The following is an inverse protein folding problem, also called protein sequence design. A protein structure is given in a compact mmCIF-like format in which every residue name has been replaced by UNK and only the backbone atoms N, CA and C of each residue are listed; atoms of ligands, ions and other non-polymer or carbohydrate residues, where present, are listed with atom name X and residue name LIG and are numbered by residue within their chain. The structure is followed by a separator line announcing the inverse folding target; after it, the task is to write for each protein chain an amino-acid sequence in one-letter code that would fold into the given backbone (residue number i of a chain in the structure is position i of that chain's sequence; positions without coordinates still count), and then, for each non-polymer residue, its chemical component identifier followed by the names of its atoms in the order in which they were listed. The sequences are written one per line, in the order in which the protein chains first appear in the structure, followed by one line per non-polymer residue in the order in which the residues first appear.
data_IF_225248914673
#
_entry.id   IF_225248914673
#
_cell.length_a   1.000
_cell.length_b   1.000
_cell.length_c   1.000
_cell.angle_alpha   90.00
_cell.angle_beta   90.00
_cell.angle_gamma   90.00
#
_symmetry.space_group_name_H-M   'P 1'
#
loop_
_entity.id
_entity.type
_entity.pdbx_description
1 polymer ?
#
# COMPACT_ATOMS: atom_id res chain seq x y z
N UNK A 1 -34.78 -28.66 49.12
CA UNK A 1 -34.04 -29.95 49.85
C UNK A 1 -32.96 -28.89 48.07
N UNK A 2 -31.67 -28.70 48.57
CA UNK A 2 -30.66 -28.20 50.06
C UNK A 2 -30.01 -27.35 49.25
N UNK A 3 -29.13 -26.05 50.19
CA UNK A 3 -28.56 -25.17 50.02
C UNK A 3 -27.15 -25.65 50.20
N UNK A 4 -26.49 -25.14 49.18
CA UNK A 4 -25.01 -24.76 50.10
C UNK A 4 -24.68 -23.47 49.05
N UNK A 5 -24.11 -22.59 49.97
CA UNK A 5 -23.35 -21.03 49.73
C UNK A 5 -22.84 -20.82 51.13
N UNK A 6 -21.84 -19.79 51.62
CA UNK A 6 -20.47 -19.35 50.84
C UNK A 6 -19.55 -18.88 50.96
N UNK A 7 -18.63 -18.04 50.63
CA UNK A 7 -17.13 -17.73 51.32
C UNK A 7 -16.72 -16.71 50.30
N UNK A 8 -16.69 -15.25 49.73
CA UNK A 8 -16.27 -14.65 51.12
C UNK A 8 -14.81 -14.80 51.11
N UNK A 9 -13.20 -14.02 50.88
CA UNK A 9 -13.45 -12.57 50.83
C UNK A 9 -11.75 -12.19 50.57
N UNK A 10 -11.12 -10.92 49.20
CA UNK A 10 -10.61 -10.14 50.40
C UNK A 10 -10.36 -8.78 48.94
N UNK A 11 -11.02 -7.68 48.65
CA UNK A 11 -9.77 -6.71 48.73
C UNK A 11 -9.23 -6.23 48.97
N UNK A 12 -7.78 -5.49 48.60
CA UNK A 12 -7.20 -4.98 49.02
C UNK A 12 -6.91 -3.83 47.69
N UNK A 13 -7.40 -2.52 48.65
CA UNK A 13 -7.07 -1.13 47.95
C UNK A 13 -5.81 -1.07 48.92
N UNK A 14 -4.23 -0.42 48.03
CA UNK A 14 -3.65 0.54 48.86
C UNK A 14 -3.32 1.93 47.78
N UNK A 15 -3.19 2.51 49.03
CA UNK A 15 -2.86 4.39 48.30
C UNK A 15 -1.63 4.51 48.49
N UNK A 16 -1.68 5.81 47.99
CA UNK A 16 -0.24 6.71 48.91
C UNK A 16 0.63 6.80 47.90
N UNK A 17 1.20 8.10 47.08
CA UNK A 17 1.85 9.15 47.53
C UNK A 17 2.35 9.93 46.23
N UNK A 18 2.03 11.56 46.84
CA UNK A 18 1.92 12.19 46.25
C UNK A 18 3.46 13.26 46.23
N UNK A 19 4.03 13.67 45.64
CA UNK A 19 5.10 14.27 45.69
C UNK A 19 5.34 14.79 44.41
N UNK A 20 5.11 16.07 44.29
CA UNK A 20 5.82 17.30 43.71
C UNK A 20 6.96 17.83 44.34
N UNK A 21 7.90 17.96 43.59
CA UNK A 21 8.97 18.86 43.58
C UNK A 21 10.20 19.09 42.49
N UNK A 22 9.69 20.41 42.44
CA UNK A 22 10.57 21.56 41.16
C UNK A 22 11.57 22.41 42.04
N UNK A 23 12.49 22.93 41.47
CA UNK A 23 13.52 22.67 40.98
C UNK A 23 15.04 22.80 41.54
N UNK A 24 15.76 22.20 40.97
CA UNK A 24 17.55 22.48 41.34
C UNK A 24 18.23 22.58 40.16
N UNK A 25 18.32 23.94 39.25
CA UNK A 25 19.36 24.14 38.87
C UNK A 25 20.35 24.16 39.95
N UNK A 26 21.88 23.55 39.37
CA UNK A 26 22.92 25.13 39.40
C UNK A 26 23.82 25.01 38.44
N UNK A 27 24.27 25.14 37.56
CA UNK A 27 26.05 25.73 37.67
C UNK A 27 26.12 25.47 35.63
N UNK A 28 25.44 26.46 35.18
CA UNK A 28 26.69 27.51 34.05
C UNK A 28 27.97 27.13 33.70
N UNK A 29 28.32 26.00 32.37
CA UNK A 29 29.53 26.36 32.19
C UNK A 29 29.70 27.39 31.02
N UNK A 30 30.29 28.60 31.29
CA UNK A 30 30.81 29.22 30.14
C UNK A 30 31.75 28.67 29.48
N UNK A 31 31.46 27.68 28.15
CA UNK A 31 32.36 27.37 27.39
C UNK A 31 32.60 29.14 26.35
N UNK A 32 33.20 29.76 26.29
CA UNK A 32 33.59 30.45 25.44
C UNK A 32 34.50 29.96 24.27
N UNK A 33 33.86 29.82 23.18
CA UNK A 33 34.14 29.18 21.97
C UNK A 33 34.19 31.02 21.13
N UNK A 34 35.38 31.09 21.09
CA UNK A 34 35.66 32.01 19.74
C UNK A 34 35.94 31.60 18.62
N UNK A 35 35.11 31.58 17.51
CA UNK A 35 35.25 31.05 15.89
C UNK A 35 35.75 31.72 15.22
N UNK A 36 36.52 32.12 14.64
CA UNK A 36 36.77 33.16 13.41
C UNK A 36 35.75 32.74 12.54
N UNK A 37 35.03 34.64 11.62
CA UNK A 37 34.56 34.79 10.72
C UNK A 37 36.06 34.36 9.31
N UNK A 38 35.71 33.46 8.59
CA UNK A 38 36.02 33.11 7.36
C UNK A 38 35.58 33.48 6.18
N UNK A 39 35.02 33.74 6.07
CA UNK A 39 34.29 33.88 4.24
C UNK A 39 35.75 33.31 3.12
N UNK A 40 35.09 32.49 2.34
CA UNK A 40 35.46 32.13 1.37
C UNK A 40 34.61 32.12 0.09
N UNK A 41 34.85 33.46 -0.98
CA UNK A 41 34.58 33.15 -2.18
C UNK A 41 33.97 31.65 -2.77
N UNK A 42 32.85 32.11 -3.86
CA UNK A 42 32.18 31.18 -4.45
C UNK A 42 33.23 30.46 -5.57
N UNK A 43 33.23 29.01 -5.79
CA UNK A 43 32.60 28.28 -6.86
C UNK A 43 32.65 26.81 -7.18
N UNK A 44 31.20 26.34 -7.69
CA UNK A 44 30.51 25.25 -8.08
C UNK A 44 30.50 23.88 -7.67
N UNK A 45 29.91 23.47 -8.21
CA UNK A 45 28.99 21.93 -7.91
C UNK A 45 28.51 21.53 -6.56
N UNK A 46 27.21 22.17 -6.40
CA UNK A 46 25.68 21.54 -5.62
C UNK A 46 25.54 20.12 -6.24
N UNK A 47 25.92 19.44 -6.02
CA UNK A 47 25.44 18.29 -6.72
C UNK A 47 23.63 18.58 -6.81
N UNK A 48 22.93 18.03 -7.42
CA UNK A 48 21.78 18.46 -7.61
C UNK A 48 20.50 17.52 -6.40
N UNK A 49 20.24 18.57 -5.36
CA UNK A 49 19.43 17.72 -4.27
C UNK A 49 18.16 16.76 -4.96
N UNK A 50 17.81 15.45 -4.80
CA UNK A 50 17.11 14.60 -5.03
C UNK A 50 15.59 15.38 -5.33
N UNK A 51 15.34 16.28 -4.30
CA UNK A 51 13.76 16.97 -4.74
C UNK A 51 13.71 17.44 -6.14
N UNK A 52 14.67 17.95 -6.89
CA UNK A 52 14.71 18.62 -8.07
C UNK A 52 14.31 17.49 -9.42
N UNK A 53 14.19 16.41 -9.12
CA UNK A 53 14.26 15.05 -10.18
C UNK A 53 12.73 14.85 -9.97
N UNK A 54 12.12 15.68 -9.25
CA UNK A 54 10.69 15.35 -9.77
C UNK A 54 9.69 15.94 -10.56
N UNK A 55 10.47 17.17 -11.09
CA UNK A 55 9.33 18.10 -11.59
C UNK A 55 10.08 18.20 -13.33
N UNK A 56 10.60 17.28 -13.78
CA UNK A 56 10.81 17.20 -15.19
C UNK A 56 10.18 15.53 -15.87
N UNK A 57 8.89 15.98 -16.87
CA UNK A 57 8.56 14.56 -17.35
C UNK A 57 9.58 13.90 -18.10
N UNK A 58 10.41 14.46 -18.48
CA UNK A 58 11.50 13.47 -19.31
C UNK A 58 11.92 12.57 -18.19
N UNK A 59 12.50 12.73 -17.12
CA UNK A 59 13.42 11.75 -16.30
C UNK A 59 12.33 10.42 -15.37
N UNK A 60 11.19 10.66 -15.68
CA UNK A 60 9.80 9.82 -15.61
C UNK A 60 9.55 8.42 -16.48
N UNK A 61 9.48 6.97 -15.92
CA UNK A 61 9.13 6.11 -17.14
C UNK A 61 8.08 6.57 -18.26
N UNK A 62 8.62 5.92 -19.24
CA UNK A 62 7.50 6.85 -20.57
C UNK A 62 7.26 5.21 -21.07
N UNK A 63 5.73 4.86 -20.92
CA UNK A 63 5.29 3.59 -21.49
C UNK A 63 4.58 4.13 -22.75
N UNK A 64 4.73 3.42 -23.57
CA UNK A 64 4.43 3.19 -25.21
C UNK A 64 2.98 3.43 -25.07
N UNK A 65 2.10 2.74 -23.70
CA UNK A 65 0.36 3.65 -23.48
C UNK A 65 0.99 4.02 -22.06
N UNK A 66 -0.07 5.23 -21.99
CA UNK A 66 0.02 5.74 -20.44
C UNK A 66 -0.84 5.20 -19.83
N UNK A 67 -0.64 4.65 -18.82
CA UNK A 67 -1.68 4.26 -17.54
C UNK A 67 -2.70 5.27 -17.20
N UNK A 68 -2.78 6.50 -17.74
CA UNK A 68 -3.47 7.57 -16.80
C UNK A 68 -4.57 7.62 -18.14
N UNK A 69 -4.18 7.02 -19.37
CA UNK A 69 -4.81 7.49 -20.78
C UNK A 69 -5.70 6.29 -20.89
N UNK A 70 -4.93 4.86 -20.33
CA UNK A 70 -5.70 3.79 -21.15
C UNK A 70 -7.01 3.28 -19.69
N UNK A 71 -6.79 3.95 -18.36
CA UNK A 71 -6.97 3.42 -17.37
C UNK A 71 -7.47 5.02 -16.85
N UNK A 72 -8.42 5.80 -16.92
CA UNK A 72 -8.85 6.79 -16.29
C UNK A 72 -9.66 6.48 -15.30
N UNK A 73 -9.67 7.16 -14.10
CA UNK A 73 -10.80 6.94 -12.74
C UNK A 73 -12.23 7.12 -13.37
N UNK A 74 -12.63 6.10 -12.50
CA UNK A 74 -14.53 6.55 -12.69
C UNK A 74 -14.63 5.71 -13.80
N UNK A 75 -14.12 4.94 -14.59
CA UNK A 75 -14.34 4.39 -15.90
C UNK A 75 -14.46 2.88 -15.98
N UNK A 76 -15.18 1.51 -17.35
CA UNK A 76 -15.47 0.45 -17.09
C UNK A 76 -14.69 0.37 -18.15
N UNK A 77 -13.49 0.30 -18.91
CA UNK A 77 -12.90 0.09 -20.21
C UNK A 77 -13.07 -1.00 -20.64
N UNK A 78 -13.46 -2.09 -19.98
CA UNK A 78 -14.04 -3.42 -20.41
C UNK A 78 -13.14 -4.57 -20.28
N UNK A 79 -12.89 -5.20 -20.62
CA UNK A 79 -12.07 -6.81 -20.54
C UNK A 79 -10.70 -6.76 -20.37
N UNK A 80 -9.83 -7.41 -19.23
CA UNK A 80 -8.41 -7.55 -19.35
C UNK A 80 -8.64 -9.49 -19.41
N UNK A 81 -7.20 -9.42 -20.34
CA UNK A 81 -7.62 -10.92 -20.61
C UNK A 81 -6.68 -11.48 -19.79
N UNK A 82 -6.56 -13.16 -19.13
CA UNK A 82 -5.83 -13.80 -18.55
C UNK A 82 -4.43 -13.94 -19.25
N UNK A 83 -3.46 -13.85 -18.64
CA UNK A 83 -1.98 -14.17 -18.90
C UNK A 83 -1.72 -15.15 -19.52
N UNK A 84 -2.41 -16.10 -18.90
CA UNK A 84 -1.83 -17.66 -19.39
C UNK A 84 -3.08 -18.22 -20.76
N UNK A 85 -3.71 -17.58 -21.12
CA UNK A 85 -4.47 -17.65 -22.44
C UNK A 85 -5.35 -18.27 -22.29
N UNK A 86 -6.38 -18.61 -20.85
CA UNK A 86 -7.48 -19.07 -21.22
C UNK A 86 -8.85 -18.23 -21.22
N UNK A 87 -9.75 -18.58 -21.07
CA UNK A 87 -11.43 -18.00 -21.51
C UNK A 87 -11.62 -17.35 -19.73
N UNK A 88 -11.01 -17.53 -19.01
CA UNK A 88 -10.96 -16.71 -17.74
C UNK A 88 -9.97 -14.90 -17.98
N UNK A 89 -11.68 -14.06 -18.08
CA UNK A 89 -11.52 -12.70 -18.28
C UNK A 89 -11.85 -12.15 -17.40
N UNK A 90 -11.19 -10.70 -16.83
CA UNK A 90 -11.67 -10.13 -15.48
C UNK A 90 -12.32 -9.03 -16.31
N UNK A 91 -13.17 -8.65 -16.20
CA UNK A 91 -14.25 -7.51 -16.01
C UNK A 91 -14.42 -6.21 -15.01
N UNK A 92 -13.79 -5.13 -15.72
CA UNK A 92 -13.56 -4.04 -15.21
C UNK A 92 -14.95 -2.87 -15.41
N UNK A 93 -15.24 -2.58 -13.81
CA UNK A 93 -16.81 -2.17 -13.99
C UNK A 93 -16.38 -0.45 -13.05
N UNK A 94 -14.93 -0.40 -12.80
CA UNK A 94 -14.77 0.83 -11.91
C UNK A 94 -12.92 0.68 -12.03
N UNK A 95 -12.73 2.42 -11.93
CA UNK A 95 -10.72 2.42 -11.85
C UNK A 95 -11.25 3.20 -10.37
N UNK A 96 -9.98 3.58 -10.03
CA UNK A 96 -8.84 3.81 -9.11
C UNK A 96 -7.20 4.05 -9.44
N UNK A 97 -7.21 4.95 -10.62
CA UNK A 97 -5.78 5.27 -10.75
C UNK A 97 -5.13 6.42 -9.56
N UNK A 98 -4.63 5.42 -9.10
CA UNK A 98 -3.03 6.77 -8.42
C UNK A 98 -1.62 6.16 -9.36
N UNK A 99 -1.64 5.92 -10.25
CA UNK A 99 -0.18 5.84 -11.07
C UNK A 99 0.42 6.90 -11.36
N UNK A 100 1.40 6.92 -10.99
CA UNK A 100 2.05 8.52 -10.92
C UNK A 100 3.96 7.51 -11.78
N UNK A 101 4.19 8.34 -12.59
CA UNK A 101 5.36 7.66 -13.11
C UNK A 101 6.58 8.53 -12.50
N UNK A 102 6.92 9.08 -11.72
CA UNK A 102 7.91 9.37 -11.27
C UNK A 102 7.63 9.23 -9.83
N UNK A 103 7.13 8.46 -8.86
CA UNK A 103 6.95 7.85 -8.08
C UNK A 103 7.69 6.23 -7.49
N UNK A 104 8.51 6.52 -6.89
CA UNK A 104 8.96 5.17 -6.66
C UNK A 104 7.94 3.59 -6.19
N UNK A 105 6.50 3.91 -5.79
CA UNK A 105 5.54 2.71 -6.10
C UNK A 105 4.27 3.61 -6.30
N UNK A 106 3.47 2.91 -7.51
CA UNK A 106 2.36 3.76 -7.39
C UNK A 106 1.33 2.43 -7.81
N UNK A 107 -0.04 3.02 -8.08
CA UNK A 107 -0.80 1.82 -8.29
C UNK A 107 -2.00 2.33 -8.83
N UNK A 108 -2.60 1.15 -9.68
CA UNK A 108 -4.14 1.11 -10.04
C UNK A 108 -4.94 -0.01 -9.57
N UNK A 109 -5.97 -0.07 -8.59
CA UNK A 109 -7.36 -0.25 -8.52
C UNK A 109 -8.37 -0.31 -9.54
N UNK A 110 -8.27 -1.74 -9.56
CA UNK A 110 -9.78 -2.26 -10.82
C UNK A 110 -10.73 -2.86 -10.03
N UNK A 111 -11.94 -2.46 -9.50
CA UNK A 111 -12.80 -2.92 -9.55
C UNK A 111 -14.06 -3.54 -10.56
N UNK A 112 -13.92 -4.86 -10.31
CA UNK A 112 -15.01 -5.70 -11.16
C UNK A 112 -15.12 -7.29 -11.07
N UNK A 113 -15.08 -7.98 -11.75
CA UNK A 113 -15.07 -9.42 -11.67
C UNK A 113 -14.49 -10.39 -12.57
N UNK A 114 -14.53 -11.75 -12.44
CA UNK A 114 -14.40 -12.41 -13.31
C UNK A 114 -15.44 -12.94 -14.02
N UNK A 115 -15.26 -13.39 -15.33
CA UNK A 115 -15.77 -13.84 -16.66
C UNK A 115 -15.18 -14.31 -17.48
N UNK A 116 -16.29 -14.72 -18.95
CA UNK A 116 -15.39 -15.27 -19.52
C UNK A 116 -15.38 -14.45 -20.88
N UNK A 117 -15.07 -14.56 -21.68
CA UNK A 117 -14.62 -13.65 -23.16
C UNK A 117 -15.91 -12.89 -23.40
N UNK A 118 -17.00 -13.19 -22.82
CA UNK A 118 -18.57 -12.46 -23.37
C UNK A 118 -18.46 -11.16 -22.03
N UNK A 119 -18.74 -11.84 -20.76
CA UNK A 119 -19.23 -10.79 -20.34
C UNK A 119 -18.71 -11.64 -18.76
N UNK A 120 -19.05 -10.64 -17.47
CA UNK A 120 -19.27 -11.52 -16.04
C UNK A 120 -19.80 -12.56 -16.18
N UNK A 121 -19.15 -13.34 -15.05
CA UNK A 121 -19.67 -14.49 -14.25
C UNK A 121 -21.47 -14.64 -13.55
N UNK A 122 -21.39 -13.07 -13.45
CA UNK A 122 -22.25 -13.11 -12.51
C UNK A 122 -22.79 -13.17 -10.93
N UNK A 123 -21.87 -13.82 -10.52
CA UNK A 123 -21.87 -14.80 -9.43
C UNK A 123 -21.32 -13.77 -8.35
N UNK A 124 -21.82 -13.97 -6.98
CA UNK A 124 -20.98 -13.52 -5.68
C UNK A 124 -19.38 -13.56 -5.52
N UNK A 125 -19.20 -15.25 -6.15
CA UNK A 125 -17.79 -15.94 -5.54
C UNK A 125 -16.85 -15.43 -6.64
N UNK A 126 -17.60 -14.39 -7.97
CA UNK A 126 -16.41 -13.73 -9.19
C UNK A 126 -15.86 -12.30 -8.89
N UNK A 127 -16.64 -11.62 -7.96
CA UNK A 127 -16.06 -10.65 -7.49
C UNK A 127 -15.21 -10.64 -6.91
N UNK A 128 -14.39 -9.71 -7.49
CA UNK A 128 -12.85 -9.39 -6.88
C UNK A 128 -12.34 -8.06 -7.76
N UNK A 129 -11.21 -7.34 -6.60
CA UNK A 129 -10.41 -6.10 -7.15
C UNK A 129 -9.19 -6.75 -7.59
N UNK A 130 -9.24 -6.17 -9.07
CA UNK A 130 -7.56 -6.55 -9.66
C UNK A 130 -6.71 -4.58 -9.01
N UNK A 131 -5.64 -5.60 -8.14
CA UNK A 131 -4.52 -4.50 -8.15
C UNK A 131 -3.09 -4.64 -9.28
N UNK A 132 -2.68 -3.28 -10.27
CA UNK A 132 -1.69 -3.17 -10.83
C UNK A 132 -0.80 -2.25 -10.02
N UNK A 133 0.44 -2.54 -9.72
CA UNK A 133 1.59 -2.14 -8.96
C UNK A 133 2.48 -1.49 -10.07
N UNK A 134 3.16 -0.33 -10.29
CA UNK A 134 3.94 -0.04 -10.95
C UNK A 134 5.43 0.71 -9.94
N UNK A 135 6.59 0.55 -10.38
CA UNK A 135 7.89 0.87 -9.79
C UNK A 135 8.64 1.82 -10.79
N UNK A 136 8.67 2.51 -9.89
CA UNK A 136 9.10 4.08 -10.73
C UNK A 136 8.52 3.86 -12.20
N UNK A 137 7.10 3.94 -12.37
CA UNK A 137 6.47 3.63 -13.47
C UNK A 137 6.62 2.62 -14.58
N UNK A 138 6.92 1.87 -13.83
CA UNK A 138 7.27 0.72 -14.91
C UNK A 138 6.37 -0.70 -14.61
N UNK A 139 5.16 -1.20 -14.71
CA UNK A 139 4.32 -2.56 -14.58
C UNK A 139 5.33 -3.51 -13.53
N UNK A 140 5.22 -3.25 -12.07
CA UNK A 140 6.09 -4.75 -11.48
C UNK A 140 5.16 -5.88 -12.00
N UNK A 141 4.23 -6.31 -11.95
CA UNK A 141 3.78 -7.54 -13.19
C UNK A 141 2.94 -7.15 -13.51
N UNK A 142 1.79 -8.28 -14.25
CA UNK A 142 0.64 -7.92 -14.65
C UNK A 142 -0.74 -7.90 -13.28
N UNK A 143 -1.79 -7.28 -13.34
CA UNK A 143 -2.51 -7.17 -12.43
C UNK A 143 -2.67 -8.52 -11.59
N UNK A 144 -2.84 -8.67 -10.65
CA UNK A 144 -3.05 -9.34 -9.68
C UNK A 144 -4.44 -8.95 -8.81
N UNK A 145 -5.13 -10.00 -8.66
CA UNK A 145 -6.66 -10.46 -7.67
C UNK A 145 -6.35 -10.70 -6.30
N UNK A 146 -7.33 -9.34 -5.73
CA UNK A 146 -7.71 -9.58 -4.02
C UNK A 146 -9.37 -9.92 -4.21
N UNK A 147 -9.51 -10.07 -2.73
CA UNK A 147 -11.10 -10.04 -2.27
C UNK A 147 -11.54 -8.85 -2.42
N UNK A 148 -11.49 -7.63 -2.01
CA UNK A 148 -11.72 -6.53 -2.10
C UNK A 148 -10.25 -5.47 -1.55
N UNK A 149 -10.06 -4.53 -2.25
CA UNK A 149 -9.05 -3.73 -1.73
C UNK A 149 -9.65 -2.63 -0.63
N UNK A 150 -9.73 -2.31 0.30
CA UNK A 150 -10.56 -1.05 1.10
C UNK A 150 -9.89 0.04 1.02
N UNK A 151 -8.54 -0.13 0.94
CA UNK A 151 -7.43 1.31 1.22
C UNK A 151 -6.03 0.81 0.53
N UNK A 152 -5.58 2.04 -0.40
CA UNK A 152 -4.13 2.09 -0.31
C UNK A 152 -3.60 3.60 -0.13
N UNK A 153 -2.02 3.46 1.12
CA UNK A 153 -1.83 4.84 1.65
C UNK A 153 -0.48 4.95 1.36
N UNK A 154 0.22 6.13 0.62
CA UNK A 154 0.78 6.17 0.52
C UNK A 154 1.80 6.74 1.91
N UNK A 155 3.77 6.08 1.89
CA UNK A 155 4.24 6.16 2.77
C UNK A 155 5.40 7.10 2.75
N UNK A 156 5.65 7.99 3.25
CA UNK A 156 7.10 9.05 3.19
C UNK A 156 8.26 8.44 2.53
N UNK A 157 8.33 7.03 3.09
CA UNK A 157 9.49 6.85 2.48
C UNK A 157 9.55 5.78 0.92
N UNK A 158 7.93 6.15 0.18
CA UNK A 158 8.62 5.61 -1.01
C UNK A 158 7.54 4.40 -0.99
N UNK A 159 6.84 3.81 -0.40
CA UNK A 159 6.06 2.50 -0.07
C UNK A 159 4.97 2.99 -0.10
N UNK A 160 3.81 2.10 0.54
CA UNK A 160 2.61 2.37 1.08
C UNK A 160 1.93 1.38 1.54
N UNK A 161 1.18 1.00 2.78
CA UNK A 161 0.23 0.54 3.27
C UNK A 161 -0.58 0.12 2.55
N UNK A 162 -1.63 -1.23 2.47
CA UNK A 162 -2.10 -1.77 1.67
C UNK A 162 -3.36 -2.76 1.97
N UNK A 163 -4.12 -2.01 2.05
CA UNK A 163 -5.83 -2.70 3.28
C UNK A 163 -6.65 -3.46 2.08
N UNK A 164 -6.63 -4.49 2.31
CA UNK A 164 -7.62 -5.62 1.87
C UNK A 164 -8.52 -6.67 2.76
N UNK A 165 -9.57 -7.30 2.28
CA UNK A 165 -10.77 -8.01 2.79
C UNK A 165 -10.50 -9.37 2.14
N UNK A 166 -10.98 -10.39 2.74
CA UNK A 166 -11.44 -11.22 1.62
C UNK A 166 -12.69 -11.94 2.57
N UNK A 167 -12.86 -13.22 1.73
CA UNK A 167 -14.30 -13.84 2.12
C UNK A 167 -13.87 -14.67 3.56
N UNK A 168 -15.31 -14.95 4.04
CA UNK A 168 -15.42 -15.63 4.92
C UNK A 168 -15.11 -17.27 4.71
N UNK A 169 -15.38 -18.09 5.50
CA UNK A 169 -15.53 -19.27 4.76
C UNK A 169 -16.27 -19.79 4.20
N UNK A 170 -17.59 -19.05 3.93
CA UNK A 170 -18.10 -19.05 2.37
C UNK A 170 -18.92 -17.56 2.27
N UNK A 171 -18.77 -17.42 0.80
CA UNK A 171 -19.57 -16.17 0.06
C UNK A 171 -20.30 -15.65 0.70
N UNK A 172 -20.98 -16.00 1.06
CA UNK A 172 -22.40 -15.58 1.95
C UNK A 172 -22.03 -14.50 3.16
N UNK A 173 -20.58 -15.53 3.65
CA UNK A 173 -20.26 -14.42 4.84
C UNK A 173 -19.71 -12.97 4.50
N UNK A 174 -19.84 -12.70 2.99
CA UNK A 174 -18.73 -11.49 2.77
C UNK A 174 -17.58 -11.27 3.03
N UNK A 175 -17.37 -10.37 2.87
CA UNK A 175 -15.76 -9.42 3.24
C UNK A 175 -15.58 -9.14 4.71
N UNK A 176 -15.33 -10.65 5.29
CA UNK A 176 -15.04 -10.59 7.13
C UNK A 176 -13.57 -10.51 7.14
N UNK A 177 -12.45 -11.00 6.44
CA UNK A 177 -11.69 -10.93 6.82
C UNK A 177 -10.58 -10.15 6.06
N UNK A 178 -10.21 -9.04 7.49
CA UNK A 178 -8.94 -8.25 6.81
C UNK A 178 -8.03 -8.19 7.22
N UNK A 179 -7.18 -8.08 6.65
CA UNK A 179 -5.72 -7.71 6.22
C UNK A 179 -4.81 -6.40 6.13
N UNK A 180 -3.83 -6.29 6.33
CA UNK A 180 -2.89 -4.84 6.10
C UNK A 180 -1.53 -5.30 6.26
N UNK A 181 -0.70 -4.93 4.89
CA UNK A 181 0.71 -5.28 4.86
C UNK A 181 1.37 -3.96 4.53
N UNK A 182 2.16 -3.43 5.10
CA UNK A 182 3.49 -2.40 4.15
C UNK A 182 3.92 -3.22 2.97
N UNK A 183 4.10 -2.50 2.43
CA UNK A 183 4.37 -2.65 0.62
C UNK A 183 5.68 -1.73 0.36
N UNK A 184 6.71 -2.41 -0.06
CA UNK A 184 8.27 -1.63 -0.43
C UNK A 184 8.68 -2.25 -1.65
N UNK A 185 9.44 -1.63 -2.32
CA UNK A 185 10.09 -1.67 -3.04
C UNK A 185 11.95 -2.40 -2.97
N UNK A 186 12.15 -3.23 -2.86
CA UNK A 186 13.42 -3.96 -2.53
C UNK A 186 14.23 -4.64 -3.46
N UNK A 187 15.14 -4.53 -3.70
CA UNK A 187 15.80 -5.17 -5.25
C UNK A 187 15.20 -5.08 -6.25
N UNK A 188 14.47 -3.69 -6.54
CA UNK A 188 13.96 -3.89 -7.71
C UNK A 188 12.60 -4.61 -7.78
N UNK A 189 11.96 -4.95 -6.54
CA UNK A 189 10.60 -5.86 -6.84
C UNK A 189 9.39 -5.02 -5.75
N UNK A 190 8.14 -5.14 -5.64
CA UNK A 190 7.51 -5.23 -4.49
C UNK A 190 7.63 -5.90 -3.64
N UNK A 191 7.70 -5.94 -2.11
CA UNK A 191 8.22 -6.41 -1.02
C UNK A 191 6.74 -6.22 0.31
N UNK A 192 6.06 -7.21 0.57
CA UNK A 192 5.82 -6.97 2.12
C UNK A 192 6.37 -7.23 3.14
N UNK A 193 6.65 -6.14 3.71
CA UNK A 193 7.62 -5.60 4.72
C UNK A 193 7.20 -6.39 6.00
N UNK A 194 5.56 -5.90 6.51
CA UNK A 194 5.07 -5.64 7.56
C UNK A 194 3.78 -6.03 7.92
N UNK A 195 3.29 -6.36 8.37
CA UNK A 195 1.44 -6.73 8.47
C UNK A 195 1.51 -8.41 8.30
N UNK A 196 0.45 -8.19 7.19
CA UNK A 196 -0.02 -9.88 6.50
C UNK A 196 0.83 -10.27 5.72
N UNK A 197 2.05 -10.27 5.63
CA UNK A 197 3.33 -10.62 4.48
C UNK A 197 2.52 -11.78 3.97
N UNK A 198 2.94 -12.95 4.67
CA UNK A 198 2.15 -14.13 4.33
C UNK A 198 0.89 -14.04 3.23
N UNK A 199 -0.26 -13.61 3.76
CA UNK A 199 -1.48 -13.38 2.85
C UNK A 199 -1.57 -12.71 1.92
N UNK A 200 -0.31 -11.59 2.02
CA UNK A 200 -0.57 -10.92 0.59
C UNK A 200 0.16 -11.61 -0.22
N UNK A 201 1.42 -12.32 -0.41
CA UNK A 201 2.36 -13.33 -0.94
C UNK A 201 1.19 -14.54 -1.12
N UNK A 202 0.41 -15.15 -0.93
CA UNK A 202 -0.92 -15.84 -1.34
C UNK A 202 -1.29 -15.76 -2.56
N UNK A 203 -1.94 -14.16 -2.94
CA UNK A 203 -2.13 -13.84 -4.11
C UNK A 203 -1.51 -12.90 -5.03
N UNK A 204 -0.49 -12.14 -4.55
CA UNK A 204 0.41 -11.21 -4.97
C UNK A 204 1.61 -12.36 -6.10
N UNK A 205 2.01 -13.37 -5.41
CA UNK A 205 2.40 -14.65 -6.12
C UNK A 205 1.04 -16.12 -6.68
N UNK A 206 0.01 -15.76 -6.36
CA UNK A 206 -0.63 -16.37 -7.31
C UNK A 206 -0.49 -16.73 -8.83
N UNK A 207 -0.67 -17.95 -9.53
CA UNK A 207 -0.03 -17.78 -10.83
C UNK A 207 -0.46 -17.38 -11.96
N UNK A 208 -1.99 -16.82 -11.71
CA UNK A 208 -2.48 -16.22 -12.70
C UNK A 208 -2.37 -14.46 -12.88
N UNK A 209 -2.42 -14.13 -13.75
CA UNK A 209 -2.59 -12.76 -13.34
C UNK A 209 -3.23 -11.79 -15.10
N UNK A 210 -3.76 -10.83 -15.38
CA UNK A 210 -3.99 -10.54 -16.09
C UNK A 210 -3.51 -9.36 -16.87
N UNK A 211 -3.55 -8.84 -18.08
CA UNK A 211 -2.96 -8.05 -19.18
C UNK A 211 -3.52 -6.90 -19.20
N UNK A 212 -2.41 -6.00 -18.78
CA UNK A 212 -2.08 -4.58 -18.47
C UNK A 212 -2.23 -3.81 -19.91
N UNK A 213 -2.12 -4.55 -20.69
CA UNK A 213 -1.90 -4.08 -21.95
C UNK A 213 -1.47 -2.80 -22.66
N UNK A 214 -0.48 -2.06 -21.41
CA UNK A 214 0.25 -1.67 -21.63
C UNK A 214 1.42 -1.39 -22.46
N UNK A 215 1.78 -2.33 -22.92
CA UNK A 215 2.76 -2.64 -23.78
C UNK A 215 2.44 -2.69 -25.33
N UNK A 216 3.44 -2.04 -26.29
CA UNK A 216 3.10 -2.32 -27.59
C UNK A 216 1.29 -1.91 -28.35
#
# INVERSE_FOLDING_TARGET
MQRIVPAAVLAALLPLAACSTEPADPTTVTVTQTTVVEEPTAADDAAPSAQQAQDNPETCAQLPKDPREVYPSGTAPGRMPADDGSDYNYWIDDIDNAYDPCAPLSWIVFRGSLGDEHSHAGTAASIADGLALYINGEPAKEMKLFGRIDNITPLENGGATFEWSERGQYTADGYVNHYSAELRVIDGAVSAVAGDTAKFHEWWDYPVSYLLGTYD
#
